data_IF_402111681341
#
_entry.id   IF_402111681341
#
_cell.length_a   1.000
_cell.length_b   1.000
_cell.length_c   1.000
_cell.angle_alpha   90.00
_cell.angle_beta   90.00
_cell.angle_gamma   90.00
#
_symmetry.space_group_name_H-M   'P 1'
#
loop_
_entity.id
_entity.type
_entity.pdbx_description
1 polymer ?
#
# COMPACT_ATOMS: atom_id res chain seq x y z
N UNK A 1 -33.98 29.08 -5.35
CA UNK A 1 -32.94 28.90 -3.76
C UNK A 1 -32.99 27.25 -3.47
N UNK A 2 -34.39 26.33 -3.34
CA UNK A 2 -34.36 24.47 -3.08
C UNK A 2 -33.33 23.73 -4.10
N UNK A 3 -33.50 24.60 -5.36
CA UNK A 3 -32.81 23.62 -6.21
C UNK A 3 -31.15 23.65 -6.14
N UNK A 4 -30.63 24.82 -5.73
CA UNK A 4 -29.09 25.51 -5.53
C UNK A 4 -28.87 24.47 -4.46
N UNK A 5 -29.43 24.78 -3.31
CA UNK A 5 -28.99 23.84 -2.44
C UNK A 5 -29.02 22.07 -2.62
N UNK A 6 -30.24 21.59 -3.30
CA UNK A 6 -30.07 19.93 -3.66
C UNK A 6 -28.96 20.02 -4.44
N UNK A 7 -28.39 21.02 -5.48
CA UNK A 7 -26.93 20.80 -6.45
C UNK A 7 -25.79 21.24 -5.20
N UNK A 8 -25.79 21.77 -4.05
CA UNK A 8 -24.59 21.59 -3.52
C UNK A 8 -24.52 20.45 -2.71
N UNK A 9 -25.69 20.02 -2.20
CA UNK A 9 -25.66 18.72 -1.55
C UNK A 9 -25.07 17.77 -2.39
N UNK A 10 -25.60 17.50 -3.46
CA UNK A 10 -25.10 16.46 -4.22
C UNK A 10 -23.64 16.69 -4.71
N UNK A 11 -23.34 17.52 -5.01
CA UNK A 11 -22.19 17.63 -5.05
C UNK A 11 -21.09 17.85 -4.19
N UNK A 12 -21.48 17.63 -3.02
CA UNK A 12 -20.72 17.36 -1.66
C UNK A 12 -20.46 16.16 -0.97
N UNK A 13 -22.01 15.48 -1.81
CA UNK A 13 -22.25 13.88 -1.29
C UNK A 13 -21.12 12.85 -2.71
N UNK A 14 -21.07 13.79 -4.13
CA UNK A 14 -19.87 13.59 -4.98
C UNK A 14 -18.69 13.19 -4.80
N UNK A 15 -18.55 14.69 -3.87
CA UNK A 15 -16.86 14.64 -3.49
C UNK A 15 -16.50 14.03 -2.47
N UNK A 16 -17.17 13.69 -1.36
CA UNK A 16 -17.38 12.54 -0.18
C UNK A 16 -16.73 11.26 -0.78
N UNK A 17 -17.97 10.52 -1.94
CA UNK A 17 -17.65 9.26 -2.79
C UNK A 17 -16.20 9.42 -3.48
N UNK A 18 -15.96 10.23 -4.01
CA UNK A 18 -14.82 10.33 -5.10
C UNK A 18 -13.70 10.45 -3.73
N UNK A 19 -13.96 10.91 -2.74
CA UNK A 19 -12.53 10.83 -1.73
C UNK A 19 -12.53 9.32 -1.04
N UNK A 20 -13.88 8.70 -0.80
CA UNK A 20 -13.80 7.12 -0.17
C UNK A 20 -13.25 6.27 -1.05
N UNK A 21 -13.38 6.50 -2.81
CA UNK A 21 -13.26 5.86 -3.67
C UNK A 21 -11.61 5.42 -3.73
N UNK A 22 -11.18 7.09 -3.84
CA UNK A 22 -10.04 7.35 -4.33
C UNK A 22 -8.95 6.99 -2.56
N UNK A 23 -9.19 6.39 -1.42
CA UNK A 23 -9.06 5.79 -0.17
C UNK A 23 -8.86 4.58 -0.53
N UNK A 24 -10.11 4.00 -0.40
CA UNK A 24 -10.33 2.40 -1.00
C UNK A 24 -9.25 2.03 -2.38
N UNK A 25 -9.01 2.92 -3.49
CA UNK A 25 -7.76 2.39 -4.31
C UNK A 25 -6.65 3.12 -3.87
N UNK A 26 -6.27 3.32 -2.73
CA UNK A 26 -4.89 3.57 -1.99
C UNK A 26 -4.49 2.74 -1.42
N UNK A 27 -5.80 1.87 -0.84
CA UNK A 27 -5.89 0.92 0.31
C UNK A 27 -5.64 -0.72 -0.66
N UNK A 28 -6.19 -0.69 -2.04
CA UNK A 28 -5.77 -1.56 -3.04
C UNK A 28 -4.06 -2.26 -2.91
N UNK A 29 -3.75 -3.26 -2.79
CA UNK A 29 -2.58 -4.02 -2.94
C UNK A 29 -2.24 -3.89 -4.49
N UNK A 30 -3.16 -3.91 -5.26
CA UNK A 30 -2.73 -4.07 -6.65
C UNK A 30 -2.28 -2.35 -7.20
N UNK A 31 -3.43 -1.60 -6.71
CA UNK A 31 -3.22 -0.17 -7.48
C UNK A 31 -2.31 0.50 -6.74
N UNK A 32 -1.70 -0.08 -5.43
CA UNK A 32 0.20 0.43 -5.38
C UNK A 32 0.86 -0.30 -5.96
N UNK A 33 0.71 -1.46 -6.31
CA UNK A 33 1.39 -2.47 -7.34
C UNK A 33 2.05 -1.33 -8.15
N UNK A 34 0.54 -1.03 -9.06
CA UNK A 34 0.66 -0.36 -10.45
C UNK A 34 1.60 1.09 -9.99
N UNK A 35 1.99 1.90 -8.83
CA UNK A 35 2.29 2.89 -8.30
C UNK A 35 3.88 2.61 -8.24
N UNK A 36 4.45 1.32 -8.16
CA UNK A 36 5.54 0.96 -8.33
C UNK A 36 6.01 0.91 -6.61
N UNK A 37 5.25 0.63 -6.30
CA UNK A 37 5.38 -0.02 -5.22
C UNK A 37 5.13 -1.65 -4.83
N UNK A 38 5.93 -2.25 -4.05
CA UNK A 38 6.37 -3.56 -3.85
C UNK A 38 6.02 -4.16 -2.67
N UNK A 39 5.61 -5.30 -2.41
CA UNK A 39 5.50 -6.33 -0.92
C UNK A 39 5.90 -7.69 -1.01
N UNK A 40 7.05 -6.99 0.24
CA UNK A 40 8.14 -8.01 0.57
C UNK A 40 7.51 -9.22 1.45
N UNK A 41 7.51 -10.54 0.95
CA UNK A 41 7.55 -11.47 1.93
C UNK A 41 8.65 -12.28 2.42
N UNK A 42 8.60 -12.65 3.59
CA UNK A 42 9.82 -13.99 4.41
C UNK A 42 8.64 -14.88 4.33
N UNK A 43 8.77 -16.75 3.80
CA UNK A 43 8.33 -17.29 4.52
C UNK A 43 6.82 -17.56 4.71
N UNK A 44 6.09 -16.55 3.33
CA UNK A 44 4.52 -16.38 3.04
C UNK A 44 4.19 -15.52 4.31
N UNK A 45 5.02 -14.81 5.00
CA UNK A 45 4.52 -13.57 6.21
C UNK A 45 5.00 -12.42 5.66
N UNK A 46 3.85 -11.48 5.06
CA UNK A 46 4.34 -9.89 5.15
C UNK A 46 5.14 -9.41 5.55
N UNK A 47 6.38 -8.63 5.52
CA UNK A 47 7.27 -8.12 6.40
C UNK A 47 6.71 -6.67 6.64
N UNK A 48 6.71 -5.89 7.59
CA UNK A 48 6.12 -4.71 7.78
C UNK A 48 7.08 -3.98 9.18
N UNK A 49 7.99 -4.52 9.88
CA UNK A 49 8.99 -4.07 10.36
C UNK A 49 10.45 -5.18 10.28
N UNK A 50 11.43 -3.87 10.76
CA UNK A 50 13.03 -4.44 10.26
C UNK A 50 12.96 -6.14 11.31
N UNK A 51 12.54 -5.40 12.03
CA UNK A 51 12.86 -6.73 13.63
C UNK A 51 12.50 -7.88 13.33
N UNK A 52 11.73 -8.00 11.85
CA UNK A 52 11.17 -9.03 11.50
C UNK A 52 11.62 -9.98 10.28
N UNK A 53 13.13 -9.11 10.24
CA UNK A 53 13.74 -9.52 8.98
C UNK A 53 15.40 -10.71 9.47
N UNK A 54 15.15 -11.72 8.75
CA UNK A 54 17.00 -12.33 9.38
C UNK A 54 17.74 -12.55 8.46
N UNK A 55 18.72 -12.02 8.64
CA UNK A 55 20.19 -12.39 7.87
C UNK A 55 20.01 -13.84 7.33
N UNK A 56 20.51 -13.39 5.93
CA UNK A 56 20.51 -15.00 4.91
C UNK A 56 19.25 -15.89 4.49
N UNK A 57 18.04 -14.95 5.27
CA UNK A 57 16.98 -15.56 4.34
C UNK A 57 16.66 -15.42 3.00
N UNK A 58 16.03 -16.10 2.71
CA UNK A 58 15.27 -15.46 1.24
C UNK A 58 13.55 -14.92 1.26
N UNK A 59 13.85 -13.47 0.90
CA UNK A 59 12.85 -12.78 0.49
C UNK A 59 11.95 -12.23 -1.10
N UNK A 60 10.65 -12.66 -1.02
CA UNK A 60 10.23 -12.62 -1.87
C UNK A 60 9.71 -10.84 -2.35
N UNK A 61 9.51 -10.38 -3.10
CA UNK A 61 9.27 -9.12 -3.28
C UNK A 61 8.22 -9.39 -4.30
N UNK A 62 6.96 -8.87 -4.14
CA UNK A 62 6.08 -9.27 -4.87
C UNK A 62 6.23 -8.27 -6.00
N UNK A 63 5.50 -8.00 -7.16
CA UNK A 63 5.01 -6.71 -8.00
C UNK A 63 4.27 -6.76 -9.21
N UNK A 64 3.58 -6.11 -8.97
CA UNK A 64 2.49 -6.39 -10.30
C UNK A 64 2.46 -7.35 -10.94
N UNK A 65 3.12 -7.75 -11.94
CA UNK A 65 3.52 -8.81 -12.72
C UNK A 65 4.44 -9.80 -12.59
N UNK A 66 4.79 -10.19 -10.96
CA UNK A 66 5.81 -11.14 -10.94
C UNK A 66 6.16 -10.76 -9.41
N UNK A 67 7.32 -11.74 -9.09
CA UNK A 67 7.74 -11.61 -8.01
C UNK A 67 9.46 -11.96 -8.11
N UNK A 68 10.22 -11.20 -7.69
CA UNK A 68 11.61 -10.88 -6.95
C UNK A 68 12.19 -12.21 -6.13
N UNK A 69 12.83 -13.26 -6.13
CA UNK A 69 13.70 -13.80 -4.93
C UNK A 69 14.71 -13.28 -4.33
N UNK A 70 15.12 -12.76 -3.91
CA UNK A 70 16.56 -12.53 -2.86
C UNK A 70 16.86 -12.92 -1.92
N UNK A 71 17.66 -12.49 -1.64
CA UNK A 71 18.78 -12.92 -0.15
C UNK A 71 19.36 -12.18 0.74
N UNK A 72 18.77 -12.22 1.78
CA UNK A 72 18.63 -10.87 2.60
C UNK A 72 20.62 -11.05 3.11
N UNK A 73 21.04 -9.76 2.87
CA UNK A 73 22.56 -9.63 2.94
C UNK A 73 23.16 -8.93 4.12
N UNK A 74 22.49 -7.85 4.51
CA UNK A 74 22.51 -6.56 5.32
C UNK A 74 20.78 -6.53 6.16
N UNK A 75 20.88 -5.53 7.36
CA UNK A 75 19.95 -5.67 7.92
C UNK A 75 19.95 -4.46 8.83
N UNK A 76 20.11 -3.28 8.74
CA UNK A 76 20.13 -2.10 9.32
C UNK A 76 18.96 -1.68 10.18
N UNK A 77 18.63 -0.89 11.28
CA UNK A 77 17.40 -0.58 11.79
C UNK A 77 17.94 0.66 12.25
N UNK A 78 17.23 1.60 11.63
CA UNK A 78 17.36 3.15 11.98
C UNK A 78 16.89 3.82 12.68
N UNK A 79 16.71 2.93 14.03
CA UNK A 79 15.71 2.98 15.12
C UNK A 79 16.01 5.02 15.60
N UNK A 80 15.00 5.70 15.14
CA UNK A 80 15.11 6.96 15.91
C UNK A 80 15.12 7.15 17.84
N UNK A 81 16.51 7.19 18.28
CA UNK A 81 16.04 6.95 20.18
C UNK A 81 15.38 7.97 20.30
#
# INVERSE_FOLDING_TARGET
RLNLLIQRLLLTKKNEFDLLTRTLQNLNPLALMDKGYSISRIDDKIIRNINEVTLGKEMITQLQNGYIKSTITEVKNNGKQ
#
